data_IF_170124086181
#
_entry.id   IF_170124086181
#
_cell.length_a   1.000
_cell.length_b   1.000
_cell.length_c   1.000
_cell.angle_alpha   90.00
_cell.angle_beta   90.00
_cell.angle_gamma   90.00
#
_symmetry.space_group_name_H-M   'P 1'
#
loop_
_entity.id
_entity.type
_entity.pdbx_description
1 polymer ?
#
# COMPACT_ATOMS: atom_id res chain seq x y z
N UNK A 1 10.23 -7.27 10.21
CA UNK A 1 8.88 -6.84 9.04
C UNK A 1 9.88 -5.89 8.18
N UNK A 2 9.98 -4.21 9.25
CA UNK A 2 10.64 -3.26 8.36
C UNK A 2 11.87 -3.83 7.32
N UNK A 3 12.36 -4.49 8.07
CA UNK A 3 13.71 -4.58 7.02
C UNK A 3 13.70 -5.31 5.98
N UNK A 4 12.09 -6.13 6.08
CA UNK A 4 11.74 -7.10 4.62
C UNK A 4 11.58 -6.08 3.85
N UNK A 5 10.05 -5.57 4.17
CA UNK A 5 9.51 -4.88 3.54
C UNK A 5 10.88 -3.55 2.98
N UNK A 6 11.71 -2.82 3.39
CA UNK A 6 12.67 -2.19 2.44
C UNK A 6 13.41 -2.59 1.67
N UNK A 7 13.23 -3.72 1.50
CA UNK A 7 14.22 -5.11 0.41
C UNK A 7 12.89 -5.07 -0.83
N UNK A 8 12.11 -4.57 -0.47
CA UNK A 8 10.80 -4.83 -1.96
C UNK A 8 11.14 -3.18 -2.87
N UNK A 9 10.50 -3.90 -4.36
CA UNK A 9 10.56 -3.20 -5.12
C UNK A 9 9.59 -3.37 -6.04
N UNK A 10 8.89 -4.09 -6.16
CA UNK A 10 7.68 -4.12 -7.04
C UNK A 10 6.29 -5.00 -6.04
N UNK A 11 4.95 -4.91 -5.28
CA UNK A 11 4.55 -5.48 -4.97
C UNK A 11 3.44 -5.26 -5.49
N UNK A 12 2.52 -6.32 -5.67
CA UNK A 12 0.91 -6.31 -5.85
C UNK A 12 -0.05 -6.12 -5.06
N UNK A 13 -0.91 -5.09 -4.96
CA UNK A 13 -1.70 -5.23 -4.16
C UNK A 13 -3.34 -5.73 -4.50
N UNK A 14 -3.84 -6.82 -3.95
CA UNK A 14 -4.70 -7.57 -4.52
C UNK A 14 -5.81 -7.32 -3.75
N UNK A 15 -7.42 -6.85 -4.15
CA UNK A 15 -8.53 -6.27 -3.52
C UNK A 15 -9.58 -7.50 -3.21
N UNK A 16 -9.01 -8.17 -1.87
CA UNK A 16 -10.55 -9.43 -1.50
C UNK A 16 -12.10 -9.24 -2.07
N UNK A 17 -12.29 -8.12 -2.60
CA UNK A 17 -13.81 -7.68 -2.99
C UNK A 17 -13.79 -7.99 -4.45
N UNK A 18 -12.55 -7.99 -5.22
CA UNK A 18 -12.44 -8.84 -6.21
C UNK A 18 -12.26 -9.92 -7.14
N UNK A 19 -12.66 -10.35 -8.06
CA UNK A 19 -12.27 -12.04 -8.25
C UNK A 19 -11.25 -11.75 -9.07
N UNK A 20 -10.29 -13.15 -9.08
CA UNK A 20 -9.58 -13.69 -9.38
C UNK A 20 -9.06 -14.76 -9.09
N UNK A 21 -9.16 -14.99 -10.22
CA UNK A 21 -8.92 -17.31 -10.71
C UNK A 21 -7.57 -17.41 -10.38
N UNK A 22 -7.71 -18.68 -9.73
CA UNK A 22 -6.57 -19.35 -9.00
C UNK A 22 -5.41 -19.24 -10.49
N UNK A 23 -5.93 -19.62 -11.55
CA UNK A 23 -4.69 -19.68 -12.83
C UNK A 23 -4.19 -18.28 -12.75
N UNK A 24 -4.87 -17.24 -12.31
CA UNK A 24 -4.62 -15.74 -12.38
C UNK A 24 -3.25 -15.31 -10.97
N UNK A 25 -3.98 -16.59 -9.97
CA UNK A 25 -3.16 -15.85 -9.03
C UNK A 25 -1.55 -16.54 -9.13
N UNK A 26 -1.75 -17.85 -9.42
CA UNK A 26 -0.50 -18.40 -9.98
C UNK A 26 0.16 -17.51 -10.71
N UNK A 27 0.28 -17.05 -11.59
CA UNK A 27 0.74 -16.10 -12.84
C UNK A 27 1.32 -14.83 -11.81
N UNK A 28 0.52 -13.89 -11.14
CA UNK A 28 0.99 -12.96 -10.35
C UNK A 28 1.93 -13.41 -8.95
N UNK A 29 1.74 -14.69 -8.53
CA UNK A 29 2.65 -15.01 -7.31
C UNK A 29 3.30 -15.45 -7.69
N UNK A 30 3.38 -16.13 -8.79
CA UNK A 30 5.04 -16.74 -9.61
C UNK A 30 5.78 -15.71 -10.37
N UNK A 31 5.46 -14.52 -10.44
CA UNK A 31 6.04 -13.00 -11.71
C UNK A 31 7.50 -12.84 -11.16
N UNK A 32 7.80 -12.88 -10.14
CA UNK A 32 8.78 -12.40 -9.30
C UNK A 32 8.70 -11.19 -8.49
N UNK A 33 7.48 -10.66 -8.33
CA UNK A 33 7.22 -9.93 -7.18
C UNK A 33 7.48 -9.91 -6.16
N UNK A 34 8.03 -8.79 -5.09
CA UNK A 34 8.36 -8.94 -3.77
C UNK A 34 7.77 -9.71 -2.88
N UNK A 35 6.21 -9.27 -2.87
CA UNK A 35 5.23 -9.58 -1.81
C UNK A 35 3.85 -8.99 -2.73
N UNK A 36 2.79 -9.63 -1.76
CA UNK A 36 1.05 -9.32 -1.68
C UNK A 36 0.50 -8.71 -0.70
N UNK A 37 0.39 -7.32 -1.16
CA UNK A 37 -0.06 -6.70 0.28
C UNK A 37 -2.02 -6.97 -0.38
N UNK A 38 -2.34 -7.21 0.49
CA UNK A 38 -4.00 -7.77 0.40
C UNK A 38 -4.42 -6.10 1.38
N UNK A 39 -5.37 -5.75 0.30
CA UNK A 39 -5.93 -4.60 1.17
C UNK A 39 -6.75 -3.74 -0.26
N UNK A 40 -8.21 -3.24 0.33
CA UNK A 40 -8.97 -2.09 -0.28
C UNK A 40 -9.47 -1.43 0.14
N UNK A 41 -10.25 -0.26 -0.50
CA UNK A 41 -11.31 0.95 0.01
C UNK A 41 -12.88 0.73 0.32
N UNK A 42 -13.29 -0.98 -0.23
CA UNK A 42 -14.43 -1.02 -0.03
C UNK A 42 -15.02 -2.52 0.33
N UNK A 43 -15.95 -2.91 0.03
CA UNK A 43 -16.25 -4.76 0.13
C UNK A 43 -15.77 -5.88 1.32
N UNK A 44 -14.76 -5.06 1.79
CA UNK A 44 -13.26 -6.02 2.65
C UNK A 44 -14.05 -7.03 3.66
N UNK A 45 -14.22 -7.94 3.72
CA UNK A 45 -15.22 -8.58 4.75
C UNK A 45 -13.98 -9.81 5.61
N UNK A 46 -14.49 -10.09 6.62
CA UNK A 46 -13.60 -11.23 6.95
C UNK A 46 -13.42 -12.88 6.43
N UNK A 47 -14.38 -13.29 5.40
CA UNK A 47 -14.72 -13.73 4.82
C UNK A 47 -13.91 -14.17 3.49
N UNK A 48 -14.01 -12.87 2.80
CA UNK A 48 -13.22 -12.85 1.76
C UNK A 48 -11.49 -12.63 1.75
N UNK A 49 -11.46 -11.84 2.96
CA UNK A 49 -10.14 -11.35 3.31
C UNK A 49 -9.28 -13.07 3.58
N UNK A 50 -10.15 -13.78 4.18
CA UNK A 50 -9.45 -15.54 4.32
C UNK A 50 -9.12 -15.81 3.09
N UNK A 51 -10.02 -16.13 2.39
CA UNK A 51 -10.57 -16.72 1.39
C UNK A 51 -9.12 -16.24 0.62
N UNK A 52 -9.03 -14.82 -0.18
CA UNK A 52 -7.70 -14.34 -0.64
C UNK A 52 -6.44 -15.15 0.06
N UNK A 53 -5.90 -14.18 1.32
CA UNK A 53 -4.78 -14.80 2.07
C UNK A 53 -4.95 -16.24 1.94
N UNK A 54 -5.56 -17.30 2.04
CA UNK A 54 -5.44 -18.70 2.14
C UNK A 54 -4.85 -19.31 0.70
N UNK A 55 -5.32 -18.28 0.05
CA UNK A 55 -4.60 -19.13 -1.71
C UNK A 55 -3.63 -18.29 -1.90
N UNK A 56 -3.27 -17.29 -1.33
CA UNK A 56 -2.06 -16.30 -1.67
C UNK A 56 -0.57 -17.58 -0.89
N UNK A 57 -1.35 -18.44 0.54
CA UNK A 57 -0.48 -19.00 1.58
C UNK A 57 0.21 -20.10 0.71
N UNK A 58 -0.19 -20.35 -0.48
CA UNK A 58 0.01 -21.53 -1.06
C UNK A 58 1.43 -21.36 -1.67
N UNK A 59 1.86 -20.28 -2.18
CA UNK A 59 3.14 -19.58 -2.48
C UNK A 59 4.65 -19.41 -1.50
N UNK A 60 5.65 -19.08 -1.56
CA UNK A 60 6.69 -18.76 -0.76
C UNK A 60 6.87 -17.51 -1.29
N UNK A 61 5.94 -16.38 -0.55
CA UNK A 61 5.49 -15.27 -1.03
C UNK A 61 5.01 -14.39 0.09
N UNK A 62 6.01 -13.30 0.61
CA UNK A 62 5.13 -12.31 1.70
C UNK A 62 4.26 -12.05 1.44
N UNK A 63 2.71 -11.77 2.23
CA UNK A 63 2.02 -11.53 2.36
C UNK A 63 1.04 -10.66 3.33
N UNK A 64 1.10 -9.29 3.55
CA UNK A 64 0.15 -8.34 4.18
C UNK A 64 -0.96 -7.49 4.08
N UNK A 65 -1.50 -7.56 5.31
CA UNK A 65 -2.76 -6.71 5.09
C UNK A 65 -2.42 -5.49 5.61
N UNK A 66 -3.22 -4.77 4.34
CA UNK A 66 -3.28 -3.18 4.76
C UNK A 66 -4.60 -3.18 5.14
N UNK A 67 -4.78 -2.68 6.46
CA UNK A 67 -5.76 -2.48 7.79
C UNK A 67 -6.88 -1.66 7.23
N UNK A 68 -7.53 -1.51 6.65
CA UNK A 68 -8.96 -0.31 6.37
C UNK A 68 -9.86 -0.51 7.14
N UNK A 69 -10.51 -1.92 7.78
CA UNK A 69 -11.51 -2.21 8.12
C UNK A 69 -10.95 -3.46 9.32
N UNK A 70 -11.53 -2.67 11.07
CA UNK A 70 -11.34 -3.22 12.01
C UNK A 70 -11.77 -5.11 11.73
N UNK A 71 -13.33 -4.99 11.40
CA UNK A 71 -13.88 -6.49 11.16
C UNK A 71 -13.16 -7.21 10.14
N UNK A 72 -12.58 -6.91 9.14
CA UNK A 72 -11.78 -7.68 7.73
C UNK A 72 -10.54 -8.04 8.86
N UNK A 73 -10.38 -7.82 10.09
CA UNK A 73 -8.49 -7.97 10.00
C UNK A 73 -8.15 -9.35 10.59
N UNK A 74 -7.63 -10.29 9.83
CA UNK A 74 -7.66 -11.68 9.71
C UNK A 74 -6.22 -11.87 10.09
N UNK A 75 -5.99 -13.04 10.87
CA UNK A 75 -4.65 -13.54 11.63
C UNK A 75 -4.35 -14.37 10.38
N UNK A 76 -2.89 -14.40 10.78
CA UNK A 76 -2.02 -15.36 9.60
C UNK A 76 -0.90 -14.66 8.31
N UNK A 77 -0.93 -13.10 8.36
CA UNK A 77 -0.64 -12.44 7.55
C UNK A 77 1.34 -12.34 8.34
N UNK A 78 1.87 -11.76 7.29
CA UNK A 78 3.47 -12.00 7.97
C UNK A 78 3.60 -10.75 8.24
N UNK A 79 2.44 -9.59 7.74
CA UNK A 79 2.45 -8.32 8.38
C UNK A 79 1.28 -7.75 8.57
N UNK A 80 1.07 -6.43 9.24
CA UNK A 80 -0.19 -5.55 9.05
C UNK A 80 -0.03 -3.97 8.08
N UNK A 81 -0.19 -3.07 7.72
CA UNK A 81 -0.05 -2.26 7.56
C UNK A 81 -0.61 -1.51 7.91
N UNK A 82 -0.75 -0.32 8.80
CA UNK A 82 -1.71 0.67 9.55
C UNK A 82 -1.52 1.87 8.98
N UNK A 83 -2.20 2.04 7.79
CA UNK A 83 -2.40 3.96 7.57
C UNK A 83 -2.68 4.76 8.44
N UNK A 84 -1.80 5.94 8.39
CA UNK A 84 -2.14 7.13 9.38
C UNK A 84 -2.32 8.04 8.34
N UNK A 85 -3.48 8.75 7.98
CA UNK A 85 -3.72 9.54 7.08
C UNK A 85 -3.59 11.07 7.41
N UNK A 86 -2.54 11.43 6.82
CA UNK A 86 -1.76 12.52 7.34
C UNK A 86 -2.39 13.99 6.89
N UNK A 87 -3.16 13.35 6.10
CA UNK A 87 -3.61 14.93 5.05
C UNK A 87 -5.44 15.36 5.26
N UNK A 88 -6.07 14.11 6.09
CA UNK A 88 -7.26 13.87 6.26
C UNK A 88 -7.58 14.66 7.07
N UNK A 89 -8.68 15.37 7.11
CA UNK A 89 -9.22 16.86 7.36
C UNK A 89 -9.80 16.19 9.45
N UNK A 90 -9.97 15.12 9.13
CA UNK A 90 -10.42 14.58 10.41
C UNK A 90 -9.47 13.77 11.00
N UNK A 91 -9.45 14.09 12.27
CA UNK A 91 -8.37 13.10 13.27
C UNK A 91 -8.78 12.21 12.97
N UNK A 92 -9.91 11.43 13.37
CA UNK A 92 -9.72 9.76 13.40
C UNK A 92 -9.09 9.15 12.77
N UNK A 93 -8.77 9.42 10.92
CA UNK A 93 -8.18 8.81 10.19
C UNK A 93 -7.11 8.67 10.18
N UNK A 94 -6.34 9.72 11.51
CA UNK A 94 -4.87 9.98 11.61
C UNK A 94 -4.52 8.96 12.96
N UNK A 95 -5.56 9.13 13.77
CA UNK A 95 -5.28 8.44 15.55
C UNK A 95 -6.79 7.93 15.91
N UNK A 96 -8.14 8.61 15.91
CA UNK A 96 -8.69 8.04 16.39
C UNK A 96 -9.41 6.47 16.49
N UNK A 97 -9.40 6.21 15.26
CA UNK A 97 -9.90 4.97 14.76
C UNK A 97 -8.94 3.92 15.27
N UNK A 98 -7.54 4.04 15.53
CA UNK A 98 -6.67 3.10 15.78
C UNK A 98 -6.76 3.36 17.76
N UNK A 99 -7.14 4.50 18.21
CA UNK A 99 -7.31 4.59 19.96
C UNK A 99 -8.40 3.33 19.81
N UNK A 100 -9.37 3.57 19.25
CA UNK A 100 -10.66 2.86 19.47
C UNK A 100 -10.48 0.94 18.94
N UNK A 101 -9.71 0.70 18.11
CA UNK A 101 -8.86 -0.61 18.06
C UNK A 101 -8.36 -0.75 18.87
N UNK A 102 -7.07 -0.20 19.28
CA UNK A 102 -6.63 -0.77 20.67
C UNK A 102 -7.54 -1.05 21.71
N UNK A 103 -8.26 -0.21 22.47
CA UNK A 103 -8.89 0.01 23.50
C UNK A 103 -10.35 -1.24 23.58
N UNK A 104 -10.39 -1.70 21.90
CA UNK A 104 -11.18 -3.04 21.76
C UNK A 104 -10.54 -4.20 21.66
N UNK A 105 -9.18 -4.39 21.13
CA UNK A 105 -8.47 -5.64 20.59
C UNK A 105 -7.29 -5.58 20.70
N UNK A 106 -6.52 -4.15 21.60
CA UNK A 106 -5.61 -4.40 22.42
C UNK A 106 -4.72 -5.79 22.76
N UNK A 107 -5.11 -6.57 23.41
CA UNK A 107 -5.04 -7.87 23.88
C UNK A 107 -4.49 -8.98 22.81
N UNK A 108 -5.21 -8.78 21.70
CA UNK A 108 -5.55 -9.43 20.77
C UNK A 108 -4.21 -9.45 19.58
N UNK A 109 -3.66 -7.85 19.67
CA UNK A 109 -3.05 -7.62 18.70
C UNK A 109 -1.32 -7.94 18.59
N UNK A 110 -1.29 -8.51 17.42
CA UNK A 110 0.35 -8.98 17.37
C UNK A 110 1.58 -7.68 16.89
N UNK A 111 1.73 -7.07 17.90
CA UNK A 111 2.40 -5.91 18.09
C UNK A 111 3.84 -5.72 17.03
N UNK A 112 4.56 -6.84 17.18
CA UNK A 112 5.73 -7.12 16.54
C UNK A 112 5.70 -7.31 14.98
N UNK A 113 4.38 -7.92 14.45
CA UNK A 113 3.85 -7.57 12.52
C UNK A 113 3.03 -6.68 12.36
N UNK A 114 3.24 -5.30 13.45
CA UNK A 114 2.27 -4.35 12.96
C UNK A 114 3.47 -3.30 12.49
N UNK A 115 2.81 -2.55 11.51
CA UNK A 115 3.79 -1.09 10.92
C UNK A 115 3.06 -0.03 10.56
N UNK A 116 2.85 0.90 11.23
CA UNK A 116 2.26 2.26 10.87
C UNK A 116 3.14 3.09 10.03
N UNK A 117 2.12 3.67 8.89
CA UNK A 117 2.93 4.43 7.76
C UNK A 117 1.92 5.63 7.59
N UNK A 118 2.80 6.42 7.30
CA UNK A 118 2.12 7.65 7.32
C UNK A 118 1.57 7.79 5.89
N UNK A 119 0.20 8.14 5.74
CA UNK A 119 -0.48 7.55 4.34
C UNK A 119 -0.78 9.36 4.12
N UNK A 120 -0.43 9.63 2.53
CA UNK A 120 -1.14 10.44 2.10
C UNK A 120 -1.66 10.38 0.44
N UNK A 121 -3.09 10.87 0.97
CA UNK A 121 -3.73 10.78 -0.12
C UNK A 121 -3.57 11.63 -1.16
N UNK A 122 -3.64 11.61 -2.41
CA UNK A 122 -2.64 12.64 -3.54
C UNK A 122 -4.09 12.66 -5.22
N UNK A 123 -5.03 11.70 -4.87
CA UNK A 123 -6.29 11.39 -5.74
C UNK A 123 -7.92 12.13 -5.25
N UNK A 124 -7.62 13.25 -5.72
CA UNK A 124 -9.59 13.98 -4.95
C UNK A 124 -10.50 12.80 -5.40
N UNK A 125 -10.37 11.98 -6.88
CA UNK A 125 -11.56 11.30 -6.69
C UNK A 125 -11.18 9.55 -6.21
N UNK A 126 -10.24 9.26 -5.91
CA UNK A 126 -10.06 8.34 -4.84
C UNK A 126 -11.26 8.40 -3.89
N UNK A 127 -11.56 6.45 -3.92
CA UNK A 127 -12.33 6.20 -3.03
C UNK A 127 -12.14 6.61 -1.27
N UNK A 128 -10.69 6.55 -0.89
CA UNK A 128 -9.87 7.04 0.28
C UNK A 128 -9.84 8.35 0.70
N UNK A 129 -9.85 9.45 -0.66
CA UNK A 129 -10.23 10.70 -0.68
C UNK A 129 -11.40 11.23 0.18
N UNK A 130 -12.08 10.71 -0.64
CA UNK A 130 -14.09 10.79 -0.22
C UNK A 130 -14.03 10.02 1.05
N UNK A 131 -14.11 9.09 1.16
CA UNK A 131 -14.10 8.69 2.61
C UNK A 131 -13.29 9.69 3.85
N UNK A 132 -11.83 9.78 3.86
CA UNK A 132 -11.39 10.30 4.98
C UNK A 132 -11.73 12.09 5.10
N UNK A 133 -11.79 12.55 3.74
CA UNK A 133 -11.74 14.04 3.32
C UNK A 133 -10.73 14.67 3.20
N UNK A 134 -9.62 13.81 2.90
CA UNK A 134 -7.88 14.09 2.58
C UNK A 134 -8.08 15.78 1.72
N UNK A 135 -7.44 16.18 2.15
CA UNK A 135 -7.08 17.58 1.28
C UNK A 135 -6.25 17.29 0.45
N UNK A 136 -5.98 16.85 -0.82
CA UNK A 136 -5.53 16.37 -1.63
C UNK A 136 -4.43 17.27 -2.66
N UNK A 137 -4.77 18.64 -2.64
CA UNK A 137 -4.48 19.76 -3.53
C UNK A 137 -3.02 20.24 -2.76
N UNK A 138 -1.91 19.39 -2.96
CA UNK A 138 -0.76 19.41 -1.67
C UNK A 138 -0.12 20.27 -3.14
N UNK A 139 0.51 21.02 -2.59
CA UNK A 139 2.25 21.43 -3.24
C UNK A 139 2.85 20.44 -2.99
N UNK A 140 4.39 20.63 -3.91
CA UNK A 140 5.54 19.73 -3.01
C UNK A 140 5.49 20.11 -2.11
N UNK A 141 5.92 21.26 -1.77
CA UNK A 141 6.67 21.67 -0.23
C UNK A 141 5.70 21.16 0.72
N UNK A 142 4.46 20.93 0.86
CA UNK A 142 3.03 20.54 1.28
C UNK A 142 3.17 18.95 1.57
N UNK A 143 3.65 18.34 0.46
CA UNK A 143 3.71 16.77 0.34
C UNK A 143 5.03 16.30 1.04
N UNK A 144 6.10 17.30 1.11
CA UNK A 144 7.46 16.93 1.73
C UNK A 144 7.08 17.24 3.18
N UNK A 145 6.52 18.32 3.40
CA UNK A 145 6.10 18.78 4.81
C UNK A 145 5.53 17.47 5.93
N UNK A 146 4.33 16.98 5.09
CA UNK A 146 3.77 15.45 5.85
C UNK A 146 4.80 14.63 5.46
N UNK A 147 5.41 14.46 4.88
CA UNK A 147 6.36 13.37 4.77
C UNK A 147 7.81 12.84 5.91
N UNK A 148 8.00 14.40 5.87
CA UNK A 148 9.15 14.94 6.75
C UNK A 148 8.43 14.66 8.19
N UNK A 149 7.23 15.11 8.50
CA UNK A 149 6.17 14.80 9.61
C UNK A 149 6.56 12.95 9.95
N UNK A 150 5.95 12.57 9.15
CA UNK A 150 5.79 11.06 9.36
C UNK A 150 7.11 10.63 9.80
N UNK A 151 8.23 10.88 9.24
CA UNK A 151 9.36 10.51 8.96
C UNK A 151 9.91 11.01 10.62
N UNK A 152 9.85 12.36 11.10
CA UNK A 152 10.96 13.00 12.22
C UNK A 152 10.02 12.99 13.25
N UNK A 153 9.00 13.35 13.25
CA UNK A 153 7.78 13.39 14.34
C UNK A 153 7.56 12.44 14.78
N UNK A 154 6.60 11.48 14.42
CA UNK A 154 5.91 10.59 14.29
C UNK A 154 6.84 9.02 14.54
N UNK A 155 8.63 9.25 13.89
CA UNK A 155 8.87 8.24 13.51
C UNK A 155 8.23 6.89 13.15
N UNK A 156 7.57 7.51 11.68
CA UNK A 156 7.03 6.64 11.00
C UNK A 156 8.26 5.76 9.98
N UNK A 157 8.04 4.48 10.29
CA UNK A 157 8.92 3.85 9.04
C UNK A 157 8.84 3.48 7.72
N UNK A 158 7.62 4.13 7.04
CA UNK A 158 7.34 4.00 6.08
C UNK A 158 6.35 5.62 5.70
N UNK A 159 6.44 5.84 4.59
CA UNK A 159 5.72 7.25 3.83
C UNK A 159 5.03 6.38 2.85
N UNK A 160 3.59 6.20 2.39
CA UNK A 160 2.98 5.72 1.45
C UNK A 160 2.07 7.41 0.70
N UNK A 161 2.65 7.19 -0.68
CA UNK A 161 2.10 8.16 -1.45
C UNK A 161 0.84 7.46 -2.67
N UNK A 162 -0.27 7.72 -1.66
CA UNK A 162 -1.31 7.45 -2.94
C UNK A 162 -2.10 8.05 -3.81
N UNK A 163 -1.70 7.53 -5.15
CA UNK A 163 -2.85 8.45 -5.98
C UNK A 163 -3.73 7.46 -6.67
N UNK A 164 -4.24 6.35 -6.31
CA UNK A 164 -5.47 5.05 -6.54
C UNK A 164 -5.93 6.24 -7.08
N UNK A 165 -6.14 5.19 -8.65
CA UNK A 165 -7.05 5.74 -9.71
C UNK A 165 -6.31 6.65 -10.63
N UNK A 166 -5.68 7.39 -10.60
CA UNK A 166 -4.78 8.02 -11.22
C UNK A 166 -3.03 8.19 -11.28
N UNK A 167 -2.63 7.95 -12.36
CA UNK A 167 -1.06 7.85 -12.22
C UNK A 167 -0.31 9.30 -12.02
N UNK A 168 0.22 9.20 -11.06
CA UNK A 168 0.83 10.94 -9.93
C UNK A 168 1.68 11.48 -10.40
N UNK A 169 1.66 13.07 -9.72
CA UNK A 169 3.20 13.59 -10.12
C UNK A 169 4.62 13.00 -9.54
N UNK A 170 5.23 12.72 -10.93
CA UNK A 170 6.62 11.54 -10.44
C UNK A 170 7.56 13.16 -10.03
N UNK A 171 7.43 14.27 -10.32
CA UNK A 171 8.38 14.96 -9.55
C UNK A 171 8.06 15.17 -8.40
N UNK A 172 6.90 15.39 -7.56
CA UNK A 172 6.05 15.35 -6.67
C UNK A 172 6.54 14.26 -5.27
N UNK A 173 6.72 13.16 -6.30
CA UNK A 173 6.83 11.73 -5.53
C UNK A 173 8.63 11.82 -5.35
N UNK A 174 8.99 12.06 -6.07
CA UNK A 174 10.70 12.28 -6.10
C UNK A 174 11.36 13.55 -5.46
N UNK A 175 10.70 14.22 -5.13
CA UNK A 175 10.99 15.64 -4.11
C UNK A 175 10.69 15.26 -3.00
N UNK A 176 9.72 14.26 -2.57
CA UNK A 176 9.43 13.87 -1.57
C UNK A 176 10.74 12.81 -0.56
N UNK A 177 10.76 12.04 -1.96
CA UNK A 177 11.29 10.47 -1.86
C UNK A 177 12.88 11.65 -1.09
N UNK A 178 13.12 12.30 -1.74
CA UNK A 178 14.75 13.19 -1.66
C UNK A 178 15.02 13.86 -0.64
N UNK A 179 13.98 14.45 0.11
CA UNK A 179 13.56 14.86 1.96
C UNK A 179 14.10 13.83 2.50
N UNK A 180 13.46 12.25 2.35
CA UNK A 180 13.60 11.51 3.25
C UNK A 180 15.02 10.56 3.33
N UNK A 181 15.29 10.64 5.02
CA UNK A 181 16.31 9.90 5.00
C UNK A 181 16.46 8.48 5.97
N UNK A 182 15.18 8.00 6.21
CA UNK A 182 15.14 6.73 6.78
C UNK A 182 13.76 6.10 6.50
N UNK A 183 12.71 6.99 6.72
CA UNK A 183 11.44 6.42 5.99
C UNK A 183 11.75 5.37 4.56
N UNK A 184 10.92 4.38 4.82
CA UNK A 184 10.99 4.18 2.95
C UNK A 184 9.60 4.34 2.29
N UNK A 185 9.67 4.87 1.13
CA UNK A 185 9.13 5.43 0.46
C UNK A 185 8.14 4.67 -0.55
N UNK A 186 6.77 4.36 -0.17
CA UNK A 186 6.10 3.67 -0.95
C UNK A 186 5.11 4.63 -1.86
N UNK A 187 5.26 4.18 -2.98
CA UNK A 187 4.25 4.78 -4.13
C UNK A 187 2.96 3.86 -4.67
N UNK A 188 1.73 4.47 -4.72
CA UNK A 188 0.40 3.37 -4.76
C UNK A 188 -0.50 4.05 -6.11
N UNK A 189 -0.52 3.82 -7.42
CA UNK A 189 -1.57 4.95 -8.08
C UNK A 189 -1.89 4.52 -9.26
N UNK A 190 -2.39 4.25 -10.09
CA UNK A 190 -2.40 4.42 -11.81
C UNK A 190 -1.20 3.87 -12.57
N UNK A 191 -0.55 2.64 -11.91
CA UNK A 191 0.22 1.99 -13.03
C UNK A 191 -0.27 0.78 -13.67
N UNK A 192 -0.49 0.96 -14.95
CA UNK A 192 -1.00 0.22 -15.98
C UNK A 192 -0.29 0.11 -17.02
N UNK A 193 0.73 -0.05 -17.02
CA UNK A 193 2.23 -0.16 -18.05
C UNK A 193 3.24 -0.42 -17.46
N UNK A 194 4.55 -1.19 -17.97
CA UNK A 194 5.81 -1.01 -17.67
C UNK A 194 6.68 0.35 -17.82
N UNK A 195 5.99 1.24 -18.75
CA UNK A 195 6.67 2.72 -18.84
C UNK A 195 6.59 3.44 -17.06
N UNK A 196 5.04 3.23 -17.31
CA UNK A 196 5.10 3.90 -15.60
C UNK A 196 5.28 3.33 -14.74
N UNK A 197 5.75 2.00 -14.49
CA UNK A 197 6.50 1.21 -13.30
C UNK A 197 7.62 1.47 -13.20
N UNK A 198 8.70 2.14 -14.40
CA UNK A 198 9.52 2.26 -14.66
C UNK A 198 10.05 3.81 -14.07
N UNK A 199 8.92 4.52 -14.55
CA UNK A 199 8.57 5.97 -13.95
C UNK A 199 8.73 6.10 -12.23
N UNK A 200 8.11 5.22 -11.72
CA UNK A 200 7.41 5.45 -10.41
C UNK A 200 8.37 4.67 -10.21
N UNK A 201 9.14 3.40 -10.42
CA UNK A 201 10.31 2.92 -9.58
C UNK A 201 11.87 3.34 -9.73
N UNK A 202 12.00 4.92 -10.20
CA UNK A 202 12.77 5.94 -10.10
C UNK A 202 12.68 6.62 -9.15
N UNK A 203 11.83 6.72 -8.62
CA UNK A 203 11.47 7.85 -7.49
C UNK A 203 10.48 7.60 -6.44
N UNK A 204 10.62 6.25 -6.17
CA UNK A 204 10.01 5.57 -5.36
C UNK A 204 10.83 4.07 -4.68
N UNK A 205 11.22 3.86 -3.58
CA UNK A 205 11.60 2.73 -2.79
C UNK A 205 10.94 1.48 -3.54
N UNK A 206 9.43 1.28 -3.44
CA UNK A 206 8.84 0.29 -3.76
C UNK A 206 7.54 0.92 -4.44
N UNK A 207 7.10 0.14 -5.40
CA UNK A 207 6.04 0.45 -6.48
C UNK A 207 4.80 -0.43 -5.80
N UNK A 208 3.98 0.26 -5.86
CA UNK A 208 2.49 -0.98 -5.63
C UNK A 208 1.17 -0.92 -6.89
N UNK A 209 1.12 -1.92 -7.25
CA UNK A 209 0.34 -2.65 -9.00
C UNK A 209 -0.90 -2.84 -8.14
N UNK A 210 -1.71 -2.43 -8.41
CA UNK A 210 -3.35 -3.74 -8.00
C UNK A 210 -3.92 -3.12 -9.39
N UNK A 211 -5.04 -1.93 -9.59
CA UNK A 211 -6.14 -2.05 -10.67
C UNK A 211 -5.63 -2.69 -11.86
N UNK A 212 -4.46 -3.19 -12.60
CA UNK A 212 -4.24 -3.47 -13.51
C UNK A 212 -4.53 -5.34 -14.10
N UNK A 213 -4.01 -5.46 -12.27
CA UNK A 213 -3.95 -6.84 -12.44
C UNK A 213 -5.83 -7.91 -13.15
N UNK A 214 -6.43 -6.93 -13.15
CA UNK A 214 -7.93 -7.63 -13.22
C UNK A 214 -8.34 -7.51 -14.18
N UNK A 215 -7.59 -5.78 -14.94
CA UNK A 215 -8.07 -5.68 -16.06
C UNK A 215 -7.15 -6.29 -17.53
N UNK A 216 -5.78 -6.14 -17.46
CA UNK A 216 -4.98 -6.63 -18.15
C UNK A 216 -3.68 -7.29 -17.82
N UNK A 217 -3.58 -8.53 -17.32
CA UNK A 217 -2.68 -9.16 -16.62
C UNK A 217 -1.73 -9.45 -16.90
N UNK A 218 -1.58 -9.60 -18.49
CA UNK A 218 -0.14 -9.69 -19.02
C UNK A 218 0.60 -8.43 -19.26
N UNK A 219 0.02 -6.97 -18.83
CA UNK A 219 0.60 -5.72 -18.39
C UNK A 219 1.10 -5.79 -16.97
N UNK A 220 0.32 -6.27 -16.74
CA UNK A 220 0.67 -6.78 -14.90
C UNK A 220 1.77 -7.07 -14.61
N UNK A 221 1.91 -7.68 -15.21
CA UNK A 221 3.65 -9.30 -14.83
C UNK A 221 4.33 -8.28 -16.03
N UNK A 222 3.97 -7.46 -16.89
CA UNK A 222 5.20 -6.63 -17.84
C UNK A 222 5.56 -5.62 -16.33
N UNK A 223 4.64 -5.30 -15.59
CA UNK A 223 5.80 -4.09 -14.38
C UNK A 223 6.96 -5.08 -13.75
N UNK A 224 6.38 -6.17 -13.26
CA UNK A 224 7.70 -6.80 -12.23
C UNK A 224 8.99 -6.65 -13.48
N UNK A 225 8.83 -7.21 -14.91
CA UNK A 225 10.27 -7.00 -15.50
C UNK A 225 10.51 -5.83 -15.61
N UNK A 226 9.61 -4.71 -16.15
CA UNK A 226 10.43 -3.39 -15.95
C UNK A 226 11.05 -2.96 -14.59
N UNK A 227 10.64 -3.42 -13.65
CA UNK A 227 11.04 -3.19 -12.59
C UNK A 227 12.50 -3.21 -11.88
N UNK A 228 12.11 -5.06 -12.03
CA UNK A 228 13.06 -6.05 -11.40
C UNK A 228 14.41 -7.00 -12.72
N UNK A 229 13.74 -6.34 -13.78
CA UNK A 229 14.63 -6.84 -15.11
C UNK A 229 13.90 -8.28 -15.10
N UNK A 230 14.68 -9.55 -16.04
CA UNK A 230 14.46 -11.01 -15.83
C UNK A 230 15.07 -11.54 -14.95
N UNK A 231 14.36 -12.47 -14.36
CA UNK A 231 14.47 -13.16 -13.47
C UNK A 231 15.74 -14.27 -13.96
#
# INVERSE_FOLDING_TARGET
>A
LIDMIKQWRHVFKLDPDREITDEELDLVCMSGTDAIIVGGSSGITYDNTVDLMSRVRRYELPCVLEVSDLEAVVPGFDGYLIPMVLNATDSKWMIGHHQQAIERYGYLIPWDLLIAEGYIVLNANSTVARLTGADTDLTIGAAVAYAQAAERLLNLPIVYMEYSGTFGDMELVGETHRKLERAHLIYGGGIDDPEKATQAAQVADTIVVGNIVYSDLNKALETVLAVKGTI
#
